data_IF_117455209301
#
_entry.id   IF_117455209301
#
_cell.length_a   1.000
_cell.length_b   1.000
_cell.length_c   1.000
_cell.angle_alpha   90.00
_cell.angle_beta   90.00
_cell.angle_gamma   90.00
#
_symmetry.space_group_name_H-M   'P 1'
#
loop_
_entity.id
_entity.type
_entity.pdbx_description
1 polymer ?
#
# COMPACT_ATOMS: atom_id res chain seq x y z
N UNK A 1 49.90 8.96 13.31
CA UNK A 1 48.78 9.21 12.98
C UNK A 1 48.97 11.22 13.80
N UNK A 2 49.37 12.39 13.37
CA UNK A 2 49.28 13.69 14.01
C UNK A 2 47.93 13.62 14.75
N UNK A 3 48.16 14.41 16.38
CA UNK A 3 46.99 14.72 16.77
C UNK A 3 45.73 15.52 15.87
N UNK A 4 46.17 16.71 15.14
CA UNK A 4 45.45 17.52 14.35
C UNK A 4 44.79 16.45 13.42
N UNK A 5 45.41 15.76 12.65
CA UNK A 5 44.57 15.63 11.74
C UNK A 5 43.65 14.15 12.02
N UNK A 6 43.96 13.57 13.12
CA UNK A 6 42.95 12.68 13.75
C UNK A 6 41.72 13.19 14.06
N UNK A 7 41.96 14.66 14.78
CA UNK A 7 40.70 15.58 14.99
C UNK A 7 40.17 16.06 13.95
N UNK A 8 40.56 16.45 12.95
CA UNK A 8 39.88 17.00 11.41
C UNK A 8 38.96 16.29 10.76
N UNK A 9 39.83 14.71 10.57
CA UNK A 9 39.05 13.53 10.45
C UNK A 9 37.29 13.20 11.32
N UNK A 10 37.83 13.57 12.73
CA UNK A 10 36.48 13.36 13.45
C UNK A 10 35.44 14.33 13.23
N UNK A 11 35.91 15.82 13.12
CA UNK A 11 34.94 16.85 13.03
C UNK A 11 34.36 16.69 11.43
N UNK A 12 35.22 16.47 10.36
CA UNK A 12 34.66 15.94 9.35
C UNK A 12 33.26 14.77 9.21
N UNK A 13 34.06 14.05 9.79
CA UNK A 13 32.71 12.68 10.20
C UNK A 13 31.40 13.45 10.99
N UNK A 14 31.45 14.14 11.54
CA UNK A 14 30.26 14.55 12.18
C UNK A 14 29.23 15.40 11.62
N UNK A 15 30.11 16.50 10.77
CA UNK A 15 29.36 17.30 9.83
C UNK A 15 28.75 16.32 8.71
N UNK A 16 29.12 15.71 7.81
CA UNK A 16 29.06 14.62 6.95
C UNK A 16 27.86 13.98 7.25
N UNK A 17 27.76 13.30 8.49
CA UNK A 17 27.04 12.79 9.75
C UNK A 17 25.93 13.73 9.22
N UNK A 18 25.65 14.58 9.78
CA UNK A 18 24.58 15.48 10.48
C UNK A 18 23.87 15.72 8.91
N UNK A 19 24.59 16.11 7.79
CA UNK A 19 24.49 16.85 5.78
C UNK A 19 23.48 15.68 5.99
N UNK A 20 24.05 14.42 5.95
CA UNK A 20 23.10 12.71 5.38
C UNK A 20 22.01 13.09 6.00
N UNK A 21 21.84 13.26 7.46
CA UNK A 21 20.97 12.79 8.53
C UNK A 21 19.98 13.67 8.35
N UNK A 22 20.16 14.85 8.26
CA UNK A 22 19.45 16.57 7.84
C UNK A 22 19.00 16.60 6.42
N UNK A 23 19.45 16.15 5.24
CA UNK A 23 18.61 15.86 4.08
C UNK A 23 17.61 15.63 3.69
N UNK A 24 16.78 16.42 3.18
CA UNK A 24 15.22 15.85 2.69
C UNK A 24 15.26 14.96 2.03
N UNK A 25 14.82 13.90 2.12
CA UNK A 25 14.24 12.81 1.03
C UNK A 25 13.47 13.34 -0.12
N UNK A 26 13.69 13.65 -1.01
CA UNK A 26 13.63 13.64 -2.39
C UNK A 26 12.74 13.11 -2.47
N UNK A 27 11.37 12.61 -2.61
CA UNK A 27 10.52 11.86 -2.91
C UNK A 27 10.49 11.68 -4.13
N UNK A 28 10.73 10.35 -4.29
CA UNK A 28 10.37 10.19 -6.53
C UNK A 28 9.42 10.13 -7.00
N UNK A 29 9.19 10.78 -7.44
CA UNK A 29 7.41 11.09 -7.90
C UNK A 29 6.95 9.94 -8.82
N UNK A 30 6.37 9.43 -7.87
CA UNK A 30 5.40 8.73 -8.36
C UNK A 30 4.79 8.77 -9.92
N UNK A 31 4.09 8.29 -10.56
CA UNK A 31 4.21 7.91 -11.84
C UNK A 31 2.26 8.51 -11.38
N UNK A 32 1.49 9.60 -11.53
CA UNK A 32 -0.03 9.91 -11.80
C UNK A 32 -0.63 8.89 -11.94
N UNK A 33 -1.13 8.25 -11.28
CA UNK A 33 -2.39 7.31 -12.04
C UNK A 33 -2.99 8.00 -13.33
N UNK A 34 -3.22 6.88 -13.97
CA UNK A 34 -4.16 7.14 -15.50
C UNK A 34 -5.41 7.98 -14.89
N UNK A 35 -5.40 9.04 -15.71
CA UNK A 35 -6.71 9.92 -15.24
C UNK A 35 -7.73 8.90 -14.86
N UNK A 36 -8.66 9.23 -14.68
CA UNK A 36 -9.98 8.34 -14.64
C UNK A 36 -11.03 8.94 -16.03
N UNK A 37 -10.30 8.31 -16.64
CA UNK A 37 -11.30 8.26 -18.08
C UNK A 37 -11.72 6.77 -18.44
N UNK A 38 -12.24 6.36 -17.08
CA UNK A 38 -13.16 4.97 -17.31
C UNK A 38 -14.31 5.60 -16.78
N UNK A 39 -15.32 5.44 -17.90
CA UNK A 39 -16.61 5.66 -17.18
C UNK A 39 -16.43 4.22 -16.73
N UNK A 40 -16.91 4.13 -15.53
CA UNK A 40 -16.94 2.92 -14.85
C UNK A 40 -16.38 1.96 -14.02
N UNK A 41 -15.13 2.94 -13.32
CA UNK A 41 -14.86 2.27 -11.91
C UNK A 41 -15.90 2.83 -10.94
N UNK A 42 -17.36 1.93 -11.03
CA UNK A 42 -18.33 2.16 -10.24
C UNK A 42 -18.21 0.81 -9.45
N UNK A 43 -18.21 1.07 -7.94
CA UNK A 43 -18.09 -0.62 -7.03
C UNK A 43 -19.12 -0.82 -6.88
N UNK A 44 -19.97 -1.59 -7.69
CA UNK A 44 -21.75 -2.00 -7.45
C UNK A 44 -21.68 -3.06 -6.17
N UNK A 45 -22.62 -2.45 -5.16
CA UNK A 45 -22.87 -3.73 -3.47
C UNK A 45 -24.05 -4.33 -4.50
N UNK A 46 -23.25 -5.69 -4.71
CA UNK A 46 -24.17 -6.93 -4.49
C UNK A 46 -24.69 -7.78 -3.90
N UNK A 47 -24.32 -7.29 -2.48
CA UNK A 47 -25.19 -7.84 -1.35
C UNK A 47 -24.54 -7.09 -0.19
N UNK A 48 -25.44 -7.43 0.94
CA UNK A 48 -25.23 -6.92 2.26
C UNK A 48 -25.70 -7.61 3.58
N UNK A 49 -25.18 -7.79 4.80
CA UNK A 49 -25.42 -7.94 5.85
C UNK A 49 -24.57 -9.47 5.65
N UNK A 50 -23.71 -10.04 5.01
CA UNK A 50 -23.50 -11.20 5.26
C UNK A 50 -22.46 -11.28 6.25
N UNK A 51 -22.50 -12.74 7.41
CA UNK A 51 -22.04 -13.21 8.22
C UNK A 51 -20.96 -14.04 8.06
N UNK A 52 -19.40 -12.87 7.88
CA UNK A 52 -18.45 -13.36 8.18
C UNK A 52 -17.69 -13.96 6.77
N UNK A 53 -18.01 -13.57 5.14
CA UNK A 53 -17.92 -14.35 4.19
C UNK A 53 -16.45 -14.54 3.84
N UNK A 54 -16.25 -15.74 3.17
CA UNK A 54 -15.27 -15.96 3.13
C UNK A 54 -14.93 -17.09 1.57
N UNK A 55 -15.59 -17.29 0.86
CA UNK A 55 -15.31 -17.70 -0.33
C UNK A 55 -16.67 -17.09 -1.46
N UNK A 56 -16.17 -16.92 -2.67
CA UNK A 56 -17.18 -16.67 -3.83
C UNK A 56 -17.10 -17.37 -4.81
N UNK A 57 -17.84 -17.93 -5.14
CA UNK A 57 -18.28 -18.86 -6.74
C UNK A 57 -18.84 -18.40 -7.26
N UNK A 58 -19.09 -18.24 -8.88
CA UNK A 58 -19.71 -17.98 -10.04
C UNK A 58 -20.22 -19.14 -10.58
N UNK A 59 -21.45 -19.32 -11.08
CA UNK A 59 -22.05 -20.13 -11.66
C UNK A 59 -23.65 -19.80 -12.88
N UNK A 60 -22.88 -19.43 -14.26
CA UNK A 60 -24.09 -19.45 -14.63
C UNK A 60 -24.43 -17.79 -14.40
N UNK A 61 -25.63 -17.36 -14.03
CA UNK A 61 -25.87 -16.16 -13.62
C UNK A 61 -26.16 -15.59 -12.40
N UNK A 62 -25.25 -16.52 -11.81
CA UNK A 62 -25.44 -17.06 -10.22
C UNK A 62 -24.50 -16.22 -9.72
N UNK A 63 -24.38 -15.75 -8.08
CA UNK A 63 -23.75 -16.21 -7.32
C UNK A 63 -23.55 -16.52 -6.09
N UNK A 64 -22.64 -17.19 -5.56
CA UNK A 64 -22.52 -18.15 -4.46
C UNK A 64 -21.48 -17.67 -3.14
N UNK A 65 -21.76 -16.89 -2.48
CA UNK A 65 -20.99 -16.72 -1.41
C UNK A 65 -21.34 -17.90 0.09
N UNK A 66 -19.92 -18.54 0.25
CA UNK A 66 -19.65 -19.05 1.62
C UNK A 66 -19.60 -18.23 2.79
N UNK A 67 -20.89 -18.32 3.59
CA UNK A 67 -19.83 -17.62 5.11
C UNK A 67 -19.47 -18.34 5.80
N UNK A 68 -18.79 -17.58 7.10
CA UNK A 68 -17.98 -18.42 7.91
C UNK A 68 -18.50 -19.80 8.56
N UNK A 69 -19.75 -19.96 8.96
CA UNK A 69 -20.41 -20.85 9.11
C UNK A 69 -20.41 -22.06 8.30
N UNK A 70 -20.31 -22.07 7.13
CA UNK A 70 -20.85 -22.90 6.19
C UNK A 70 -22.02 -22.81 5.48
N UNK A 71 -22.46 -21.83 5.85
CA UNK A 71 -24.09 -21.18 4.57
C UNK A 71 -23.37 -21.02 3.42
N UNK A 72 -24.42 -21.20 2.35
CA UNK A 72 -24.21 -20.70 1.11
C UNK A 72 -25.06 -19.69 0.91
N UNK A 73 -24.93 -18.30 0.42
CA UNK A 73 -26.08 -17.58 0.16
C UNK A 73 -26.23 -17.36 -1.09
N UNK A 74 -27.19 -17.60 -1.98
CA UNK A 74 -27.68 -17.11 -3.53
C UNK A 74 -27.67 -15.35 -3.66
N UNK A 75 -26.92 -14.82 -4.52
CA UNK A 75 -27.21 -13.44 -4.28
C UNK A 75 -28.43 -12.83 -5.38
N UNK A 76 -27.66 -13.62 -6.79
CA UNK A 76 -28.24 -13.33 -8.06
C UNK A 76 -28.54 -14.68 -8.95
#
# INVERSE_FOLDING_TARGET
>A
MDKRLRIAGIVGAIIFSIFVLTSEDDPIPLPEPPSATVEDNSVAVLAENLENPRSIAVSDEKIFVTEKEGRIRVIQ
#
